data_IF_998482953220
#
_entry.id   IF_998482953220
#
_cell.length_a   1.000
_cell.length_b   1.000
_cell.length_c   1.000
_cell.angle_alpha   90.00
_cell.angle_beta   90.00
_cell.angle_gamma   90.00
#
_symmetry.space_group_name_H-M   'P 1'
#
loop_
_entity.id
_entity.type
_entity.pdbx_description
1 polymer ?
#
# COMPACT_ATOMS: atom_id res chain seq x y z
N UNK A 1 1.99 -10.46 4.90
CA UNK A 1 1.22 -9.54 5.55
C UNK A 1 1.88 -8.14 5.54
N UNK A 2 1.18 -7.16 4.92
CA UNK A 2 1.91 -5.87 4.84
C UNK A 2 0.84 -4.98 5.64
N UNK A 3 1.62 -4.05 6.34
CA UNK A 3 1.34 -3.03 7.31
C UNK A 3 1.82 -1.22 7.01
N UNK A 4 1.10 -0.72 6.27
CA UNK A 4 1.87 0.27 5.48
C UNK A 4 2.37 1.48 6.38
N UNK A 5 1.56 1.69 7.29
CA UNK A 5 1.81 2.21 8.83
C UNK A 5 0.58 1.96 10.01
N UNK A 6 0.75 2.70 10.91
CA UNK A 6 -0.40 2.04 12.20
C UNK A 6 -1.33 2.51 11.94
N UNK A 7 -2.02 3.40 11.70
CA UNK A 7 -3.20 4.40 11.65
C UNK A 7 -4.50 3.28 11.95
N UNK A 8 -5.17 3.84 12.01
CA UNK A 8 -6.31 2.84 12.54
C UNK A 8 -7.03 1.96 11.77
N UNK A 9 -7.21 2.91 9.90
CA UNK A 9 -8.23 2.27 9.28
C UNK A 9 -6.69 1.29 7.73
N UNK A 10 -5.20 1.39 8.53
CA UNK A 10 -4.49 0.07 8.03
C UNK A 10 -4.45 -1.09 9.03
N UNK A 11 -5.08 -1.27 10.15
CA UNK A 11 -4.73 -2.24 11.26
C UNK A 11 -5.76 -2.85 11.46
N UNK A 12 -6.76 -2.20 11.51
CA UNK A 12 -8.03 -2.04 12.16
C UNK A 12 -8.66 -3.76 11.88
N UNK A 13 -8.84 -4.59 13.63
CA UNK A 13 -9.55 -6.06 13.11
C UNK A 13 -8.53 -7.13 13.10
N UNK A 14 -7.03 -6.53 12.71
CA UNK A 14 -6.06 -7.42 12.86
C UNK A 14 -5.87 -8.51 13.40
N UNK A 15 -5.89 -7.89 15.06
CA UNK A 15 -5.90 -8.95 16.24
C UNK A 15 -7.46 -9.75 16.28
N UNK A 16 -8.33 -9.50 15.49
CA UNK A 16 -9.20 -10.10 15.98
C UNK A 16 -9.41 -11.19 14.53
N UNK A 17 -8.87 -11.23 13.01
CA UNK A 17 -8.84 -12.37 12.31
C UNK A 17 -7.05 -13.15 12.08
N UNK A 18 -5.84 -12.15 12.36
CA UNK A 18 -4.69 -12.65 12.20
C UNK A 18 -4.31 -13.90 13.74
N UNK A 19 -3.59 -14.50 13.22
CA UNK A 19 -2.68 -15.50 14.63
C UNK A 19 -1.20 -14.43 14.68
N UNK A 20 -0.85 -14.05 15.72
CA UNK A 20 0.03 -13.26 16.42
C UNK A 20 1.18 -14.51 17.08
N UNK A 21 2.71 -14.74 16.79
CA UNK A 21 3.90 -15.11 17.04
C UNK A 21 3.87 -14.96 18.31
N UNK A 22 3.97 -13.28 18.71
CA UNK A 22 3.93 -12.84 20.39
C UNK A 22 3.20 -13.03 21.24
N UNK A 23 1.71 -13.12 21.00
CA UNK A 23 0.81 -13.14 22.11
C UNK A 23 0.11 -14.61 22.09
N UNK A 24 0.00 -15.23 23.32
CA UNK A 24 -0.68 -16.74 23.20
C UNK A 24 -2.10 -16.73 23.13
N UNK A 25 -2.61 -14.99 23.44
CA UNK A 25 -4.44 -15.08 23.35
C UNK A 25 -4.98 -14.23 22.13
N UNK A 26 -3.53 -14.29 20.89
CA UNK A 26 -4.17 -14.16 19.52
C UNK A 26 -3.49 -15.66 19.16
N UNK A 27 -3.31 -16.53 19.53
CA UNK A 27 -2.92 -17.42 18.47
C UNK A 27 -4.52 -18.50 18.85
N UNK A 28 -4.69 -19.67 18.10
CA UNK A 28 -5.32 -20.09 17.86
C UNK A 28 -6.07 -21.03 16.51
N UNK A 29 -6.86 -21.70 16.70
CA UNK A 29 -7.73 -22.26 15.12
C UNK A 29 -8.68 -21.22 14.80
N UNK A 30 -9.01 -21.22 14.04
CA UNK A 30 -9.56 -20.14 12.44
C UNK A 30 -8.99 -18.53 12.59
N UNK A 31 -7.89 -18.39 12.81
CA UNK A 31 -7.21 -17.35 12.80
C UNK A 31 -6.50 -17.44 11.70
N UNK A 32 -5.86 -16.33 10.73
CA UNK A 32 -5.15 -16.80 9.50
C UNK A 32 -3.78 -16.20 9.91
N UNK A 33 -2.81 -17.27 9.26
CA UNK A 33 -1.46 -17.49 9.90
C UNK A 33 -0.49 -16.29 9.10
N UNK A 34 0.50 -15.39 9.68
CA UNK A 34 0.95 -14.03 9.52
C UNK A 34 2.48 -15.37 8.61
N UNK A 35 2.68 -15.78 7.34
CA UNK A 35 4.22 -16.36 7.18
C UNK A 35 5.04 -15.45 7.60
N UNK A 36 5.03 -14.54 6.57
CA UNK A 36 6.09 -12.92 7.05
C UNK A 36 5.20 -11.27 6.93
N UNK A 37 5.78 -10.90 7.97
CA UNK A 37 5.19 -9.63 8.66
C UNK A 37 5.98 -8.55 7.98
N UNK A 38 5.43 -7.42 6.93
CA UNK A 38 5.73 -6.28 6.52
C UNK A 38 5.59 -5.04 7.08
N UNK A 39 6.36 -4.59 7.61
CA UNK A 39 5.95 -3.16 8.00
C UNK A 39 7.28 -1.87 8.20
N UNK A 40 7.02 -1.03 8.04
CA UNK A 40 7.74 0.42 8.10
C UNK A 40 8.74 0.17 9.14
N UNK A 41 9.97 1.29 9.29
CA UNK A 41 10.84 0.88 10.80
C UNK A 41 10.29 2.11 11.34
N UNK A 42 9.16 2.79 11.24
CA UNK A 42 8.46 3.81 11.98
C UNK A 42 7.28 2.79 12.73
N UNK A 43 6.89 1.54 12.20
CA UNK A 43 6.04 0.84 13.25
C UNK A 43 7.00 0.35 14.19
N UNK A 44 8.28 0.32 14.44
CA UNK A 44 9.10 -0.44 15.53
C UNK A 44 9.36 0.75 16.31
N UNK A 45 9.64 1.78 15.70
CA UNK A 45 10.01 2.75 16.71
C UNK A 45 9.23 3.67 16.68
N UNK A 46 7.89 3.92 16.86
CA UNK A 46 7.06 4.90 17.07
C UNK A 46 6.66 4.53 18.97
N UNK A 47 6.56 5.41 19.73
CA UNK A 47 6.26 5.26 20.96
C UNK A 47 4.34 5.95 21.32
N UNK A 48 4.26 5.44 22.19
CA UNK A 48 2.21 5.64 22.80
C UNK A 48 1.13 5.46 21.85
N UNK A 49 1.26 3.96 21.32
CA UNK A 49 0.41 3.21 20.44
C UNK A 49 -0.97 3.19 21.02
N UNK A 50 -1.88 3.36 20.76
CA UNK A 50 -3.14 2.62 20.74
C UNK A 50 -3.43 1.37 20.77
N UNK A 51 -3.95 0.69 21.56
CA UNK A 51 -3.94 -1.06 21.91
C UNK A 51 -3.95 -1.93 19.99
N UNK A 52 -4.81 -1.04 19.70
CA UNK A 52 -4.93 -1.63 18.12
C UNK A 52 -3.87 -1.60 17.22
N UNK A 53 -2.64 -1.06 17.39
CA UNK A 53 -1.49 -0.41 16.36
C UNK A 53 -0.61 -1.27 17.48
N UNK A 54 -0.82 -1.36 19.04
CA UNK A 54 0.33 -1.68 19.88
C UNK A 54 0.73 -3.23 19.36
N UNK A 55 -0.44 -3.75 19.04
CA UNK A 55 -0.61 -5.03 18.57
C UNK A 55 0.61 -5.53 17.66
N UNK A 56 0.50 -4.79 16.53
CA UNK A 56 1.42 -4.96 15.52
C UNK A 56 3.07 -4.75 15.39
N UNK A 57 3.47 -3.75 16.20
CA UNK A 57 4.24 -3.52 16.95
C UNK A 57 4.95 -4.40 17.62
N UNK A 58 4.13 -5.10 18.62
CA UNK A 58 4.53 -6.17 19.09
C UNK A 58 4.82 -7.59 18.38
N UNK A 59 4.07 -7.83 17.66
CA UNK A 59 4.52 -8.92 16.91
C UNK A 59 5.63 -8.15 15.90
N UNK A 60 5.77 -7.22 15.61
CA UNK A 60 7.26 -7.01 14.18
C UNK A 60 8.66 -6.76 15.25
N UNK A 61 8.24 -6.83 16.51
CA UNK A 61 9.48 -6.13 17.43
C UNK A 61 9.82 -7.64 17.90
N UNK A 62 8.55 -8.62 18.51
CA UNK A 62 9.43 -9.69 18.46
C UNK A 62 10.20 -10.89 17.55
N UNK A 63 9.09 -10.76 16.16
CA UNK A 63 10.01 -11.51 15.29
C UNK A 63 11.49 -11.02 14.77
N UNK A 64 11.42 -9.70 14.51
CA UNK A 64 12.80 -8.68 14.39
C UNK A 64 13.74 -9.06 15.55
N UNK A 65 13.36 -8.77 17.21
CA UNK A 65 14.25 -9.13 17.81
C UNK A 65 14.77 -10.75 17.75
N UNK A 66 13.88 -11.88 17.47
CA UNK A 66 14.43 -13.08 17.68
C UNK A 66 14.94 -13.54 16.08
N UNK A 67 14.65 -12.51 15.31
CA UNK A 67 15.37 -12.64 13.96
C UNK A 67 14.52 -13.41 12.22
N UNK A 68 13.56 -13.58 12.43
CA UNK A 68 12.72 -14.44 11.67
C UNK A 68 11.15 -13.87 10.99
N UNK A 69 10.83 -14.11 10.02
CA UNK A 69 9.43 -14.12 9.84
C UNK A 69 8.92 -12.52 9.32
N UNK A 70 9.79 -11.57 9.46
CA UNK A 70 9.59 -10.27 9.67
C UNK A 70 10.48 -9.41 8.53
N UNK A 71 9.72 -8.31 7.94
CA UNK A 71 10.61 -7.36 6.89
C UNK A 71 10.22 -5.75 7.32
N UNK A 72 11.50 -5.02 7.94
CA UNK A 72 11.70 -3.85 7.79
C UNK A 72 12.00 -3.36 6.90
N UNK A 73 11.04 -2.18 6.40
CA UNK A 73 11.46 -1.04 5.52
C UNK A 73 12.23 0.12 5.95
N UNK A 74 13.04 0.34 5.63
CA UNK A 74 13.96 1.36 5.84
C UNK A 74 14.97 1.11 6.83
N UNK A 75 16.14 1.92 7.05
CA UNK A 75 16.95 1.60 7.95
C UNK A 75 17.41 3.16 8.93
N UNK A 76 16.95 3.77 9.16
CA UNK A 76 16.88 4.91 10.04
C UNK A 76 17.54 4.82 10.90
N UNK A 77 18.61 5.92 11.44
CA UNK A 77 19.56 5.67 12.56
C UNK A 77 19.36 5.32 14.09
N UNK A 78 17.62 5.76 14.04
CA UNK A 78 16.64 5.32 15.59
C UNK A 78 16.94 3.58 15.41
N UNK A 79 16.77 3.03 14.49
CA UNK A 79 16.28 1.72 14.52
C UNK A 79 17.88 0.87 15.23
N UNK A 80 19.31 1.61 14.97
CA UNK A 80 20.55 1.07 15.46
C UNK A 80 20.20 1.20 16.76
N UNK A 81 19.60 2.03 17.19
CA UNK A 81 19.42 2.68 18.85
C UNK A 81 18.43 1.36 19.44
N UNK A 82 17.31 1.51 18.67
CA UNK A 82 16.69 0.52 19.54
C UNK A 82 17.13 -1.46 19.60
N UNK A 83 17.77 -1.64 18.11
CA UNK A 83 18.55 -3.08 18.20
C UNK A 83 19.83 -2.79 19.31
N UNK A 84 19.84 -1.74 19.25
CA UNK A 84 20.94 -1.55 20.88
C UNK A 84 20.54 -2.29 22.08
N UNK A 85 19.02 -1.32 22.24
CA UNK A 85 18.86 -1.76 23.68
C UNK A 85 18.33 -2.87 23.75
N UNK A 86 17.91 -3.72 23.04
CA UNK A 86 17.73 -4.55 23.33
C UNK A 86 18.83 -6.33 22.72
N UNK A 87 20.19 -5.74 23.01
CA UNK A 87 21.56 -6.33 22.61
C UNK A 87 22.19 -6.95 21.64
N UNK A 88 21.05 -6.45 20.44
CA UNK A 88 21.35 -6.76 19.06
C UNK A 88 21.89 -5.23 18.42
N UNK A 89 22.64 -5.59 17.08
CA UNK A 89 23.24 -4.56 16.38
C UNK A 89 22.73 -4.87 14.57
N UNK A 90 23.13 -3.74 14.21
CA UNK A 90 22.19 -3.80 12.77
C UNK A 90 22.35 -4.85 12.02
N UNK A 91 23.62 -5.07 12.07
CA UNK A 91 24.78 -6.58 11.04
C UNK A 91 23.37 -8.16 11.40
N UNK A 92 23.14 -7.87 12.78
CA UNK A 92 22.31 -9.33 13.24
C UNK A 92 21.23 -9.16 12.50
N UNK A 93 20.68 -8.32 12.05
CA UNK A 93 19.30 -7.92 11.29
C UNK A 93 19.31 -7.18 10.22
N UNK A 94 20.05 -6.71 9.46
CA UNK A 94 20.18 -6.55 8.06
C UNK A 94 19.86 -7.53 7.16
N UNK A 95 19.60 -8.69 6.88
CA UNK A 95 18.87 -9.10 5.94
C UNK A 95 17.07 -9.29 6.45
N UNK A 96 16.87 -8.81 7.49
CA UNK A 96 15.38 -8.54 7.77
C UNK A 96 15.24 -6.89 7.50
N UNK A 97 16.30 -6.06 6.89
CA UNK A 97 15.84 -4.95 6.50
C UNK A 97 16.42 -4.49 5.18
N UNK A 98 15.60 -3.18 4.49
CA UNK A 98 15.35 -3.63 2.78
C UNK A 98 14.89 -1.75 2.66
N UNK A 99 16.10 -1.46 1.92
CA UNK A 99 15.50 0.09 2.15
C UNK A 99 14.75 0.42 0.62
N UNK A 100 14.69 1.87 0.68
CA UNK A 100 14.27 2.58 -0.58
C UNK A 100 15.15 2.45 -1.91
N UNK A 101 14.75 1.68 -2.86
CA UNK A 101 15.76 1.59 -4.34
C UNK A 101 15.90 0.07 -4.34
N UNK A 102 15.28 -0.71 -2.79
CA UNK A 102 15.87 -2.16 -3.29
C UNK A 102 14.41 -3.12 -3.71
N UNK A 103 14.97 -4.48 -4.13
CA UNK A 103 14.16 -5.50 -4.14
C UNK A 103 13.35 -6.07 -2.77
N UNK A 104 12.51 -6.16 -2.56
CA UNK A 104 12.31 -7.38 -1.88
C UNK A 104 13.34 -8.51 -1.98
N UNK A 105 13.78 -9.64 -0.93
CA UNK A 105 14.64 -10.67 -1.33
C UNK A 105 13.62 -11.91 -0.90
N UNK A 106 13.72 -12.57 -1.60
CA UNK A 106 12.36 -13.60 -1.93
C UNK A 106 11.94 -13.45 -2.81
N UNK A 107 11.75 -12.74 -3.38
CA UNK A 107 10.74 -12.63 -5.22
C UNK A 107 11.41 -11.98 -5.99
N UNK A 108 11.41 -12.55 -7.08
CA UNK A 108 11.62 -12.49 -8.36
C UNK A 108 10.82 -12.82 -9.50
N UNK A 109 10.95 -12.41 -10.50
CA UNK A 109 10.65 -12.70 -12.23
C UNK A 109 10.78 -13.91 -12.30
N UNK A 110 11.80 -14.28 -12.18
CA UNK A 110 12.22 -15.54 -12.89
C UNK A 110 12.26 -17.07 -11.75
N UNK A 111 11.68 -16.20 -10.47
CA UNK A 111 11.41 -17.68 -8.87
C UNK A 111 9.55 -18.23 -9.35
N UNK A 112 9.60 -19.29 -8.96
CA UNK A 112 8.43 -19.73 -8.59
C UNK A 112 7.40 -19.08 -8.56
N UNK A 113 7.60 -18.14 -7.45
CA UNK A 113 6.57 -16.73 -6.87
C UNK A 113 6.36 -15.77 -8.37
N UNK A 114 7.18 -16.05 -9.39
CA UNK A 114 6.59 -14.91 -10.44
C UNK A 114 6.32 -13.30 -9.93
N UNK A 115 6.84 -13.08 -9.34
CA UNK A 115 6.36 -11.25 -8.89
C UNK A 115 7.92 -10.97 -8.17
N UNK A 116 8.35 -9.56 -8.35
CA UNK A 116 8.87 -9.17 -8.21
C UNK A 116 8.74 -7.80 -7.41
N UNK A 117 8.86 -7.38 -6.00
CA UNK A 117 8.65 -6.22 -5.25
C UNK A 117 9.87 -5.11 -5.36
N UNK A 118 9.88 -3.91 -5.53
CA UNK A 118 10.68 -2.85 -5.80
C UNK A 118 10.06 -2.00 -4.78
N UNK A 119 10.89 -1.29 -3.52
CA UNK A 119 10.09 -0.32 -2.43
C UNK A 119 10.71 0.66 -3.12
N UNK A 120 10.01 1.92 -3.08
CA UNK A 120 10.14 3.53 -3.32
C UNK A 120 10.32 4.24 -1.89
N UNK A 121 9.35 3.88 -0.70
CA UNK A 121 9.41 3.98 0.54
C UNK A 121 9.53 3.36 1.73
N UNK A 122 10.01 3.95 2.36
CA UNK A 122 10.06 5.19 3.46
C UNK A 122 11.82 5.34 3.10
N UNK A 123 12.29 6.34 2.96
CA UNK A 123 13.60 6.72 2.90
C UNK A 123 14.42 7.21 4.31
N UNK A 124 15.00 6.07 4.31
CA UNK A 124 15.62 6.33 5.60
C UNK A 124 16.29 7.23 6.22
N UNK A 125 17.35 8.79 5.38
CA UNK A 125 17.55 10.29 5.21
C UNK A 125 16.50 10.74 5.86
N UNK A 126 15.07 10.79 5.45
CA UNK A 126 14.43 11.54 5.99
C UNK A 126 13.61 11.28 7.12
N UNK A 127 13.85 10.05 7.52
CA UNK A 127 13.35 9.62 9.12
C UNK A 127 14.22 10.20 10.17
N UNK A 128 15.55 10.25 9.79
CA UNK A 128 16.84 10.80 10.56
C UNK A 128 16.55 12.66 10.78
N UNK A 129 16.19 13.05 9.28
CA UNK A 129 15.98 14.50 9.32
C UNK A 129 14.77 15.13 10.47
N UNK A 130 14.02 14.57 10.46
CA UNK A 130 12.38 14.78 11.24
C UNK A 130 12.56 14.90 12.77
N UNK A 131 13.75 14.88 13.48
CA UNK A 131 14.02 14.84 14.63
C UNK A 131 13.79 13.47 15.44
N UNK A 132 13.77 12.11 14.63
CA UNK A 132 12.44 10.91 15.06
C UNK A 132 11.18 10.92 15.31
N UNK A 133 10.66 12.00 15.16
CA UNK A 133 9.04 12.66 14.93
C UNK A 133 9.05 11.45 13.66
N UNK A 134 8.48 10.34 14.55
CA UNK A 134 7.33 9.43 13.11
C UNK A 134 6.26 10.35 12.46
N UNK A 135 5.84 10.76 11.04
CA UNK A 135 4.97 10.75 10.22
C UNK A 135 4.29 9.41 9.63
N UNK A 136 3.70 9.07 10.39
CA UNK A 136 2.76 7.67 9.85
C UNK A 136 2.39 7.59 8.60
N UNK A 137 2.02 8.60 7.48
CA UNK A 137 1.86 8.63 6.22
C UNK A 137 3.13 8.44 5.35
N UNK A 138 3.93 9.78 5.56
CA UNK A 138 5.03 9.79 4.77
C UNK A 138 6.23 8.78 5.23
N UNK A 139 6.33 7.91 6.03
CA UNK A 139 7.24 6.99 6.79
C UNK A 139 6.14 5.61 6.72
N UNK A 140 5.14 5.46 5.27
CA UNK A 140 4.58 4.32 5.39
C UNK A 140 5.03 3.97 3.60
N UNK A 141 4.95 2.39 3.85
CA UNK A 141 5.59 1.87 2.58
C UNK A 141 4.83 1.75 1.05
N UNK A 142 5.57 2.56 0.50
CA UNK A 142 4.95 2.30 -1.37
C UNK A 142 6.55 1.48 -2.02
N UNK A 143 5.37 0.38 -2.37
CA UNK A 143 6.18 -0.35 -3.20
C UNK A 143 5.58 -0.58 -4.40
N UNK A 144 6.12 -1.20 -5.51
CA UNK A 144 5.72 -1.83 -6.84
C UNK A 144 5.91 -3.05 -6.86
N UNK A 145 4.91 -3.59 -7.11
CA UNK A 145 4.73 -5.44 -7.59
C UNK A 145 4.89 -5.36 -9.06
N UNK A 146 5.63 -6.43 -9.64
CA UNK A 146 5.93 -6.65 -10.91
C UNK A 146 5.57 -7.74 -11.13
N UNK A 147 5.06 -8.19 -12.31
CA UNK A 147 4.24 -9.56 -12.62
C UNK A 147 4.95 -10.15 -14.32
N UNK A 148 5.45 -10.67 -14.85
CA UNK A 148 5.64 -11.45 -15.88
C UNK A 148 4.82 -12.46 -16.51
N UNK A 149 3.66 -11.98 -17.42
CA UNK A 149 2.47 -12.17 -17.45
C UNK A 149 2.12 -12.10 -19.01
N UNK A 150 1.99 -13.25 -19.88
CA UNK A 150 2.29 -13.18 -21.77
C UNK A 150 3.47 -12.75 -22.18
N UNK A 151 4.79 -12.85 -21.05
CA UNK A 151 5.76 -12.29 -21.96
C UNK A 151 5.90 -10.31 -21.47
N UNK A 152 4.68 -9.84 -20.82
CA UNK A 152 5.12 -8.91 -20.79
C UNK A 152 4.84 -8.66 -19.27
N UNK A 153 5.84 -7.45 -18.77
CA UNK A 153 5.62 -6.77 -17.23
C UNK A 153 4.47 -5.73 -17.26
N UNK A 154 3.50 -6.70 -16.06
CA UNK A 154 2.41 -6.09 -15.52
C UNK A 154 3.03 -5.49 -13.93
N UNK A 155 2.59 -4.08 -13.63
CA UNK A 155 2.91 -2.97 -12.86
C UNK A 155 1.80 -2.61 -11.92
N UNK A 156 2.12 -3.12 -10.34
CA UNK A 156 0.57 -2.32 -9.97
C UNK A 156 1.73 -1.65 -8.58
N UNK A 157 1.57 -0.29 -8.83
CA UNK A 157 1.96 0.57 -7.80
C UNK A 157 1.21 0.66 -6.26
N UNK A 158 1.28 0.54 -5.12
CA UNK A 158 0.55 0.60 -3.99
C UNK A 158 1.63 1.73 -3.49
N UNK A 159 0.87 2.68 -3.96
CA UNK A 159 1.11 4.42 -3.25
C UNK A 159 0.66 5.11 -1.47
N UNK A 160 0.29 3.62 -1.06
CA UNK A 160 0.28 3.98 0.33
C UNK A 160 -1.01 5.64 0.51
N UNK A 161 -0.61 5.97 2.10
CA UNK A 161 -0.72 7.66 1.91
C UNK A 161 -0.26 8.49 2.30
N UNK A 162 1.20 8.45 1.52
CA UNK A 162 1.85 9.62 1.50
C UNK A 162 1.49 10.52 0.61
N UNK A 163 1.97 12.26 0.88
CA UNK A 163 1.17 12.86 0.28
C UNK A 163 2.22 13.65 -1.33
N UNK A 164 2.06 14.86 -1.58
CA UNK A 164 2.93 15.35 -2.69
C UNK A 164 3.90 15.63 -2.48
N UNK A 165 4.18 15.74 -1.33
CA UNK A 165 6.19 15.85 -0.92
C UNK A 165 7.05 14.58 -0.98
N UNK A 166 6.03 13.66 -0.72
CA UNK A 166 6.92 12.36 -0.31
C UNK A 166 6.75 11.82 -1.90
N UNK A 167 6.06 11.54 -2.59
CA UNK A 167 5.96 11.19 -3.99
C UNK A 167 6.63 11.92 -4.96
N UNK A 168 6.60 13.36 -4.71
CA UNK A 168 8.10 14.45 -5.74
C UNK A 168 9.24 14.26 -5.04
N UNK A 169 9.65 13.01 -3.80
CA UNK A 169 10.36 12.99 -3.46
C UNK A 169 11.21 11.73 -4.59
N UNK A 170 9.92 10.66 -4.38
CA UNK A 170 10.12 9.20 -5.19
C UNK A 170 10.48 9.64 -6.65
N UNK A 171 9.42 10.70 -7.21
CA UNK A 171 10.07 10.79 -8.70
C UNK A 171 11.21 10.95 -8.76
N UNK A 172 11.80 12.29 -8.29
CA UNK A 172 12.63 12.85 -8.44
C UNK A 172 14.62 12.06 -7.79
N UNK A 173 14.05 11.10 -7.33
CA UNK A 173 15.21 10.38 -6.60
C UNK A 173 15.04 8.98 -7.95
N UNK A 174 13.94 8.58 -8.63
CA UNK A 174 14.10 7.70 -9.04
C UNK A 174 14.81 8.29 -10.33
N UNK A 175 14.28 9.35 -11.00
CA UNK A 175 14.69 10.21 -12.23
C UNK A 175 16.23 10.28 -12.22
N UNK A 176 16.80 10.75 -11.03
CA UNK A 176 17.91 11.21 -10.47
C UNK A 176 18.97 9.75 -10.51
N UNK A 177 18.74 8.86 -10.53
CA UNK A 177 19.10 7.35 -10.52
C UNK A 177 18.84 6.97 -12.32
N UNK A 178 18.16 7.35 -12.64
CA UNK A 178 17.97 7.01 -14.36
C UNK A 178 17.36 5.92 -14.27
N UNK A 179 16.25 5.74 -13.42
CA UNK A 179 15.79 4.74 -12.88
C UNK A 179 13.90 4.76 -13.66
N UNK A 180 13.73 5.33 -14.74
CA UNK A 180 12.22 6.00 -14.73
C UNK A 180 11.16 5.01 -14.85
N UNK A 181 11.43 3.40 -16.05
CA UNK A 181 11.03 2.50 -15.93
C UNK A 181 10.57 1.93 -14.42
N UNK A 182 10.72 2.40 -13.37
CA UNK A 182 10.26 2.27 -12.09
C UNK A 182 9.33 2.49 -11.43
N UNK A 183 9.02 4.22 -12.41
CA UNK A 183 7.80 5.06 -11.82
C UNK A 183 6.43 4.03 -13.08
N UNK A 184 7.00 3.39 -14.18
CA UNK A 184 5.39 2.81 -15.06
C UNK A 184 4.53 2.37 -13.86
N UNK A 185 3.54 2.25 -14.67
CA UNK A 185 2.44 1.52 -14.00
C UNK A 185 0.77 0.91 -14.83
N UNK A 186 0.65 -0.24 -14.51
CA UNK A 186 -0.55 -0.89 -15.02
C UNK A 186 -1.98 -0.31 -14.12
N UNK A 187 -1.51 -0.38 -12.57
CA UNK A 187 -2.46 -0.62 -11.45
C UNK A 187 -1.75 0.19 -10.48
N UNK A 188 -3.03 1.59 -10.06
CA UNK A 188 -2.47 2.18 -9.20
C UNK A 188 -3.52 2.42 -7.75
N UNK A 189 -2.88 1.38 -6.64
CA UNK A 189 -3.85 2.02 -5.33
C UNK A 189 -3.16 3.59 -4.92
N UNK A 190 -4.59 4.36 -5.82
CA UNK A 190 -4.35 5.83 -5.41
C UNK A 190 -4.03 6.09 -3.94
N UNK A 191 -2.62 7.60 -3.78
CA UNK A 191 -2.84 7.65 -2.32
C UNK A 191 -3.73 7.91 -1.49
N UNK A 192 -3.44 7.71 -0.22
CA UNK A 192 -4.06 8.44 0.44
C UNK A 192 -5.67 8.40 0.78
N UNK A 193 -5.99 7.31 0.13
CA UNK A 193 -7.85 7.36 -0.13
C UNK A 193 -8.38 8.15 -1.10
N UNK A 194 -7.99 8.22 -2.15
CA UNK A 194 -8.40 9.65 -3.04
C UNK A 194 -7.61 10.84 -2.40
N UNK A 195 -7.16 11.43 -1.58
CA UNK A 195 -6.49 12.92 -1.37
C UNK A 195 -6.39 13.38 -2.14
N UNK A 196 -6.59 14.94 -1.78
CA UNK A 196 -6.12 15.56 -3.03
C UNK A 196 -4.38 16.50 -2.60
N UNK A 197 -4.05 16.22 -1.00
CA UNK A 197 -2.47 15.96 -0.81
C UNK A 197 -2.02 15.09 -1.57
N UNK A 198 -1.88 14.42 -1.78
CA UNK A 198 -1.14 13.14 -2.57
C UNK A 198 -0.81 13.90 -3.74
N UNK A 199 -1.73 14.83 -4.53
CA UNK A 199 -1.86 15.45 -5.54
C UNK A 199 -1.45 16.83 -5.21
N UNK A 200 -1.39 17.51 -4.52
CA UNK A 200 -1.06 19.04 -4.15
C UNK A 200 -1.39 18.94 -2.77
N UNK A 201 0.01 18.92 -1.32
CA UNK A 201 -0.71 19.31 -0.15
C UNK A 201 -0.91 20.75 0.00
N UNK A 202 -0.48 21.49 -0.98
CA UNK A 202 -0.98 23.29 -0.30
C UNK A 202 -1.82 23.54 -0.99
N UNK A 203 -2.57 22.94 -2.18
CA UNK A 203 -3.87 23.29 -2.68
C UNK A 203 -4.84 22.21 -3.05
N UNK A 204 -6.04 22.24 -2.49
CA UNK A 204 -7.04 20.98 -3.07
C UNK A 204 -7.65 21.26 -4.11
N UNK A 205 -7.78 22.86 -5.11
CA UNK A 205 -8.42 23.23 -6.11
C UNK A 205 -9.86 23.33 -5.57
N UNK A 206 -10.78 24.17 -6.55
CA UNK A 206 -12.31 24.38 -6.30
C UNK A 206 -12.80 22.91 -6.86
N UNK A 207 -12.69 22.52 -8.08
CA UNK A 207 -13.30 21.31 -8.64
C UNK A 207 -12.58 20.12 -9.47
N UNK A 208 -11.57 20.70 -8.95
CA UNK A 208 -10.10 19.96 -9.44
C UNK A 208 -8.85 19.98 -8.82
N UNK A 209 -8.06 19.11 -8.61
CA UNK A 209 -6.94 19.38 -7.57
C UNK A 209 -6.07 19.45 -8.79
N UNK A 210 -5.20 20.35 -8.72
CA UNK A 210 -4.16 20.58 -9.88
C UNK A 210 -2.46 19.81 -9.39
N UNK A 211 -1.97 18.98 -9.70
CA UNK A 211 -1.32 18.07 -8.66
C UNK A 211 0.33 18.96 -8.87
N UNK A 212 1.89 18.88 -7.91
CA UNK A 212 2.58 19.43 -8.51
C UNK A 212 3.23 18.62 -9.41
N UNK A 213 4.30 19.04 -10.77
CA UNK A 213 4.90 18.87 -11.80
C UNK A 213 5.24 17.32 -11.27
N UNK A 214 5.69 16.90 -10.78
CA UNK A 214 6.67 15.48 -10.14
C UNK A 214 5.07 14.48 -10.62
N UNK A 215 4.46 14.76 -9.23
CA UNK A 215 2.88 13.95 -9.68
C UNK A 215 2.15 14.01 -10.58
N UNK A 216 2.20 15.06 -11.02
CA UNK A 216 1.67 14.94 -12.84
C UNK A 216 2.51 14.18 -13.50
N UNK A 217 3.62 14.08 -13.53
CA UNK A 217 4.34 13.23 -14.54
C UNK A 217 4.52 11.77 -14.16
N UNK A 218 4.29 11.12 -12.61
CA UNK A 218 3.66 10.10 -12.44
C UNK A 218 2.75 9.21 -12.67
N UNK A 219 1.39 10.16 -12.99
CA UNK A 219 0.20 9.69 -13.55
C UNK A 219 -0.69 9.81 -14.19
N UNK A 220 0.72 10.95 -15.30
CA UNK A 220 0.01 11.15 -16.76
C UNK A 220 0.96 10.24 -17.52
N UNK A 221 2.16 10.55 -17.22
CA UNK A 221 3.55 10.32 -18.19
C UNK A 221 3.60 8.64 -17.97
N UNK A 222 3.78 7.96 -16.99
CA UNK A 222 4.42 6.83 -16.49
C UNK A 222 3.02 5.90 -16.62
N UNK A 223 1.60 6.11 -16.67
CA UNK A 223 0.43 5.14 -16.56
C UNK A 223 0.59 4.62 -17.98
N UNK A 224 0.48 3.22 -18.25
CA UNK A 224 0.44 2.41 -19.34
C UNK A 224 -1.43 2.53 -19.57
N UNK A 225 -1.75 1.91 -20.98
CA UNK A 225 -2.68 2.40 -21.64
C UNK A 225 -3.40 1.29 -21.23
N UNK A 226 -4.97 1.60 -20.83
CA UNK A 226 -6.30 0.84 -20.09
C UNK A 226 -5.59 0.55 -18.56
N UNK A 227 -4.95 1.24 -17.93
CA UNK A 227 -4.54 1.46 -16.49
C UNK A 227 -5.42 1.36 -15.57
N UNK A 228 -5.46 1.05 -14.11
CA UNK A 228 -6.64 0.82 -13.42
C UNK A 228 -6.10 1.68 -11.85
N UNK A 229 -6.89 2.44 -11.69
CA UNK A 229 -6.68 3.06 -10.72
C UNK A 229 -7.76 2.71 -9.23
N UNK A 230 -7.17 2.33 -8.30
CA UNK A 230 -8.32 1.75 -7.40
C UNK A 230 -8.21 2.91 -6.27
N UNK A 231 -9.23 3.62 -5.59
CA UNK A 231 -9.37 4.08 -4.35
C UNK A 231 -9.95 3.54 -3.12
N UNK A 232 -9.14 2.44 -2.67
CA UNK A 232 -9.61 1.96 -1.70
C UNK A 232 -10.50 2.89 -0.28
N UNK A 233 -11.96 3.31 -0.52
CA UNK A 233 -12.35 3.93 0.55
C UNK A 233 -13.77 4.13 0.41
N UNK A 234 -14.36 4.93 1.32
CA UNK A 234 -15.87 4.80 0.42
C UNK A 234 -16.34 5.24 -0.47
N UNK A 235 -17.73 5.93 -1.06
CA UNK A 235 -18.09 6.37 -2.44
C UNK A 235 -17.08 7.63 -2.30
N UNK A 236 -16.67 8.25 -3.14
CA UNK A 236 -16.43 9.54 -3.48
C UNK A 236 -17.70 10.66 -3.27
N UNK A 237 -17.67 11.42 -2.55
CA UNK A 237 -18.66 12.85 -1.98
C UNK A 237 -18.70 13.26 -3.03
N UNK A 238 -20.57 14.12 -3.14
CA UNK A 238 -20.94 15.09 -4.23
C UNK A 238 -20.23 16.55 -3.79
N UNK A 239 -20.25 16.26 -2.31
CA UNK A 239 -19.80 17.57 -1.95
C UNK A 239 -18.17 17.89 -0.72
N UNK A 240 -18.04 18.78 -0.56
CA UNK A 240 -16.45 19.31 -0.71
C UNK A 240 -16.13 19.33 1.57
N UNK A 241 -17.33 18.92 2.05
CA UNK A 241 -17.95 19.56 3.49
C UNK A 241 -17.01 18.79 4.28
N UNK A 242 -16.34 17.44 4.00
CA UNK A 242 -14.77 16.25 4.66
C UNK A 242 -13.97 16.62 4.10
N UNK A 243 -13.33 17.29 5.26
CA UNK A 243 -11.60 17.54 5.07
C UNK A 243 -10.54 15.77 5.14
N UNK A 244 -11.39 14.91 5.73
CA UNK A 244 -10.59 13.80 5.31
C UNK A 244 -11.24 13.11 3.76
N UNK A 245 -9.85 12.40 3.37
CA UNK A 245 -10.07 11.46 2.12
C UNK A 245 -11.45 10.62 1.91
N UNK A 246 -12.01 10.04 0.91
CA UNK A 246 -11.97 10.28 -0.46
C UNK A 246 -12.17 11.95 -0.48
N UNK A 247 -11.31 12.58 -1.40
CA UNK A 247 -12.15 13.97 -1.67
C UNK A 247 -12.45 14.08 -3.65
N UNK A 248 -13.32 14.96 -3.76
CA UNK A 248 -14.41 14.75 -5.29
C UNK A 248 -13.33 15.45 -6.19
N UNK A 249 -12.31 16.57 -5.80
CA UNK A 249 -11.70 17.16 -6.60
C UNK A 249 -10.02 16.56 -7.10
N UNK A 250 -9.64 15.42 -6.23
CA UNK A 250 -8.66 14.22 -6.34
C UNK A 250 -9.28 13.45 -7.88
N UNK A 251 -10.40 12.69 -6.86
CA UNK A 251 -11.18 11.84 -7.76
C UNK A 251 -11.73 12.68 -9.72
N UNK A 252 -12.03 13.79 -9.15
CA UNK A 252 -11.88 15.05 -10.74
C UNK A 252 -10.87 14.46 -11.74
N UNK A 253 -9.29 14.29 -11.31
CA UNK A 253 -8.18 14.36 -11.59
C UNK A 253 -8.02 13.35 -12.50
N UNK A 254 -7.93 12.42 -11.28
CA UNK A 254 -7.68 10.64 -11.16
C UNK A 254 -8.55 10.16 -12.47
N UNK A 255 -10.11 10.02 -12.45
CA UNK A 255 -10.84 9.84 -13.69
C UNK A 255 -10.65 10.51 -14.66
N UNK A 256 -10.34 12.03 -14.87
CA UNK A 256 -9.41 12.58 -16.25
C UNK A 256 -8.34 11.38 -17.03
N UNK A 257 -7.30 11.10 -15.71
CA UNK A 257 -6.13 10.56 -16.09
C UNK A 257 -6.52 9.12 -17.01
N UNK A 258 -6.81 8.16 -16.18
CA UNK A 258 -7.43 7.16 -16.70
C UNK A 258 -8.53 7.07 -18.06
N UNK A 259 -9.11 8.14 -18.05
CA UNK A 259 -9.99 8.55 -19.04
C UNK A 259 -9.30 8.91 -20.48
N UNK A 260 -8.12 9.61 -20.27
CA UNK A 260 -7.24 9.87 -21.39
C UNK A 260 -6.48 8.50 -22.14
N UNK A 261 -6.19 7.60 -21.20
CA UNK A 261 -5.68 6.12 -21.20
C UNK A 261 -6.28 4.93 -21.65
N UNK A 262 -7.80 4.98 -21.97
CA UNK A 262 -8.31 4.35 -22.10
C UNK A 262 -8.77 3.29 -20.64
N UNK A 263 -8.33 4.05 -19.68
CA UNK A 263 -8.52 2.98 -18.30
C UNK A 263 -9.64 3.06 -17.62
N UNK A 264 -9.44 2.72 -16.17
CA UNK A 264 -10.85 2.69 -15.05
C UNK A 264 -10.38 3.38 -14.13
N UNK A 265 -11.50 3.91 -13.13
CA UNK A 265 -11.31 4.38 -12.08
C UNK A 265 -12.33 3.66 -11.15
N UNK A 266 -11.85 2.92 -10.16
CA UNK A 266 -12.69 1.97 -9.15
C UNK A 266 -12.61 2.23 -7.90
N UNK A 267 -13.80 2.53 -7.02
CA UNK A 267 -13.75 2.50 -5.59
C UNK A 267 -14.65 1.46 -5.20
N UNK A 268 -13.47 1.43 -4.07
CA UNK A 268 -13.73 -0.37 -3.33
C UNK A 268 -15.06 -0.58 -2.77
N UNK A 269 -15.56 0.47 -2.01
CA UNK A 269 -17.09 0.38 -1.51
C UNK A 269 -17.97 0.85 -2.73
N UNK A 270 -18.03 1.25 -4.04
CA UNK A 270 -19.04 1.07 -4.64
C UNK A 270 -19.60 -0.20 -5.44
N UNK A 271 -18.41 -1.56 -5.34
CA UNK A 271 -18.30 -2.32 -5.74
C UNK A 271 -18.34 -3.65 -4.54
N UNK A 272 -19.07 -3.37 -3.41
CA UNK A 272 -19.13 -3.95 -2.40
C UNK A 272 -20.43 -3.77 -1.67
N UNK A 273 -21.51 -4.85 -1.10
CA UNK A 273 -22.74 -4.31 0.05
C UNK A 273 -22.35 -3.73 0.97
N UNK A 274 -22.98 -2.86 1.37
CA UNK A 274 -23.01 -1.95 2.59
C UNK A 274 -22.82 -2.76 4.21
N UNK A 275 -23.15 -3.73 3.83
CA UNK A 275 -23.20 -4.84 5.13
C UNK A 275 -22.31 -5.93 4.54
N UNK A 276 -21.30 -6.48 5.47
CA UNK A 276 -20.57 -7.94 5.30
C UNK A 276 -20.12 -7.17 3.98
N UNK A 277 -18.78 -6.18 4.08
CA UNK A 277 -18.49 -5.91 2.46
C UNK A 277 -17.42 -7.11 2.49
N UNK A 278 -16.88 -7.27 1.23
CA UNK A 278 -16.44 -8.44 0.27
C UNK A 278 -15.20 -7.67 -0.16
N UNK A 279 -14.11 -8.13 -0.36
CA UNK A 279 -13.05 -7.71 -1.14
C UNK A 279 -12.84 -7.25 -2.46
N UNK A 280 -12.55 -6.87 -3.38
CA UNK A 280 -12.56 -6.30 -4.44
C UNK A 280 -11.21 -7.09 -5.10
N UNK A 281 -11.24 -7.92 -6.42
CA UNK A 281 -10.02 -8.02 -6.79
C UNK A 281 -9.09 -7.21 -8.10
N UNK A 282 -7.68 -7.56 -8.21
CA UNK A 282 -7.20 -7.49 -9.67
C UNK A 282 -6.82 -8.66 -10.06
N UNK A 283 -7.14 -9.00 -11.12
CA UNK A 283 -6.75 -10.18 -12.04
C UNK A 283 -5.64 -9.90 -12.80
N UNK A 284 -4.56 -10.44 -12.90
CA UNK A 284 -3.61 -9.79 -13.51
C UNK A 284 -3.19 -11.64 -14.85
N UNK A 285 -3.31 -11.57 -16.55
CA UNK A 285 -2.87 -12.04 -16.48
C UNK A 285 -2.58 -11.99 -17.84
N UNK A 286 -1.95 -13.07 -18.83
CA UNK A 286 -2.00 -12.23 -20.77
C UNK A 286 -2.57 -11.60 -21.23
N UNK A 287 -3.51 -11.32 -20.36
CA UNK A 287 -4.92 -10.55 -21.40
C UNK A 287 -4.57 -9.26 -20.63
N UNK A 288 -3.62 -9.01 -19.59
CA UNK A 288 -3.59 -7.41 -18.80
C UNK A 288 -4.45 -7.73 -17.61
N UNK A 289 -4.62 -6.29 -17.29
CA UNK A 289 -5.19 -6.11 -15.54
C UNK A 289 -6.73 -6.45 -16.11
N UNK A 290 -7.51 -6.64 -15.20
CA UNK A 290 -8.99 -6.39 -14.65
C UNK A 290 -9.08 -6.47 -13.53
N UNK A 291 -10.58 -5.58 -12.73
CA UNK A 291 -10.84 -4.69 -11.85
C UNK A 291 -12.23 -6.20 -12.25
N UNK A 292 -11.94 -6.92 -10.62
CA UNK A 292 -13.35 -8.13 -10.35
C UNK A 292 -13.63 -7.53 -8.97
N UNK A 293 -15.18 -7.23 -9.03
CA UNK A 293 -15.56 -7.21 -7.69
C UNK A 293 -16.61 -8.03 -7.55
N UNK A 294 -17.22 -8.25 -5.78
CA UNK A 294 -18.37 -9.03 -5.31
C UNK A 294 -19.90 -8.62 -6.44
N UNK A 295 -19.85 -7.42 -6.71
CA UNK A 295 -21.27 -7.47 -7.26
C UNK A 295 -21.09 -7.66 -9.40
N UNK A 296 -20.00 -7.37 -9.56
CA UNK A 296 -19.48 -7.90 -11.04
C UNK A 296 -19.63 -9.28 -11.38
N UNK A 297 -19.24 -9.76 -10.12
CA UNK A 297 -19.48 -12.06 -10.06
C UNK A 297 -20.96 -12.29 -9.85
N UNK A 298 -21.43 -11.54 -8.88
CA UNK A 298 -23.42 -11.91 -8.60
C UNK A 298 -23.67 -11.87 -10.08
N UNK A 299 -23.69 -10.89 -11.56
CA UNK A 299 -24.38 -11.04 -12.56
C UNK A 299 -24.10 -11.66 -13.22
N UNK A 300 -22.93 -12.22 -13.31
CA UNK A 300 -22.29 -13.27 -14.45
C UNK A 300 -22.05 -14.86 -14.32
N UNK A 301 -22.96 -15.16 -13.07
CA UNK A 301 -23.60 -16.41 -13.14
C UNK A 301 -24.95 -17.11 -13.82
N UNK A 302 -25.05 -17.66 -14.38
CA UNK A 302 -26.23 -18.25 -15.14
C UNK A 302 -25.83 -19.47 -14.78
N UNK A 303 -26.90 -20.96 -14.06
CA UNK A 303 -26.63 -21.24 -13.56
C UNK A 303 -25.95 -22.94 -14.84
N UNK A 304 -25.18 -23.47 -14.50
CA UNK A 304 -24.23 -24.05 -15.53
C UNK A 304 -22.62 -24.86 -15.32
N UNK A 305 -22.64 -26.14 -15.43
CA UNK A 305 -21.56 -26.59 -14.49
C UNK A 305 -20.06 -26.22 -14.97
N UNK A 306 -19.45 -26.67 -13.85
CA UNK A 306 -17.78 -26.16 -12.91
C UNK A 306 -17.35 -26.50 -14.54
N UNK A 307 -16.41 -25.86 -15.35
CA UNK A 307 -15.07 -26.68 -15.57
C UNK A 307 -13.85 -26.01 -14.93
N UNK A 308 -12.90 -27.27 -14.93
CA UNK A 308 -11.57 -27.36 -14.26
C UNK A 308 -10.36 -27.24 -14.62
N UNK A 309 -9.44 -26.33 -14.01
CA UNK A 309 -7.96 -26.88 -14.16
C UNK A 309 -7.76 -25.28 -15.67
N UNK A 310 -6.41 -24.38 -15.55
CA UNK A 310 -5.32 -24.45 -14.55
C UNK A 310 -5.04 -23.43 -14.11
N UNK A 311 -3.38 -23.02 -13.50
CA UNK A 311 -2.96 -21.94 -12.98
C UNK A 311 -4.06 -20.48 -12.46
N UNK A 312 -3.90 -20.94 -11.16
CA UNK A 312 -4.59 -19.90 -10.53
C UNK A 312 -3.88 -18.48 -10.93
N UNK A 313 -4.36 -17.43 -10.84
CA UNK A 313 -3.89 -15.81 -11.66
C UNK A 313 -3.59 -15.18 -10.72
N UNK A 314 -2.50 -14.74 -11.16
CA UNK A 314 -1.82 -13.86 -10.27
C UNK A 314 -2.97 -12.72 -9.65
N UNK A 315 -3.08 -12.19 -8.58
CA UNK A 315 -4.06 -11.27 -8.14
C UNK A 315 -3.73 -10.74 -6.22
N UNK A 316 -4.64 -9.44 -6.21
CA UNK A 316 -4.59 -9.10 -5.18
C UNK A 316 -5.71 -8.88 -4.91
N UNK A 317 -6.14 -8.93 -3.02
CA UNK A 317 -7.34 -8.73 -2.95
C UNK A 317 -6.86 -6.86 -2.51
N UNK A 318 -8.18 -6.26 -2.81
CA UNK A 318 -8.47 -5.00 -1.94
C UNK A 318 -9.47 -5.23 -0.99
N UNK A 319 -9.04 -4.63 0.28
CA UNK A 319 -10.17 -4.64 1.59
C UNK A 319 -11.69 -4.38 1.16
N UNK A 320 -12.53 -4.28 1.35
CA UNK A 320 -13.86 -3.18 1.06
C UNK A 320 -13.96 -3.46 2.57
N UNK A 321 -13.59 -2.36 3.92
CA UNK A 321 -14.15 -1.61 5.11
C UNK A 321 -14.73 -0.15 4.48
N UNK A 322 -15.35 0.04 5.51
CA UNK A 322 -15.62 1.85 5.43
C UNK A 322 -14.62 2.12 6.14
N UNK A 323 -13.76 2.81 5.41
CA UNK A 323 -12.59 3.60 6.12
C UNK A 323 -13.20 5.21 6.06
N UNK A 324 -13.43 5.72 7.08
CA UNK A 324 -13.68 7.20 7.64
C UNK A 324 -11.38 7.17 7.96
N UNK A 325 -11.24 8.27 7.49
CA UNK A 325 -9.45 8.23 7.96
C UNK A 325 -9.82 8.91 9.65
N UNK A 326 -9.40 8.10 10.31
CA UNK A 326 -9.64 8.65 11.22
C UNK A 326 -8.34 9.12 12.42
N UNK A 327 -7.67 10.39 12.19
CA UNK A 327 -6.47 10.67 13.11
C UNK A 327 -7.38 10.54 14.32
N UNK A 328 -6.35 10.22 15.18
CA UNK A 328 -6.86 11.11 16.74
C UNK A 328 -6.50 12.37 16.46
N UNK A 329 -7.44 12.63 17.68
CA UNK A 329 -7.09 14.50 17.76
C UNK A 329 -5.93 14.36 18.18
N UNK A 330 -4.91 15.41 18.05
CA UNK A 330 -3.66 15.65 18.67
C UNK A 330 -2.23 15.55 17.73
N UNK A 331 -2.18 14.79 16.62
CA UNK A 331 -1.32 14.63 15.40
C UNK A 331 -1.81 15.82 14.10
N UNK A 332 -1.17 16.63 14.30
CA UNK A 332 -1.18 17.76 13.17
C UNK A 332 -0.44 17.29 12.40
#
# INVERSE_FOLDING_TARGET
>A
MLFTHLDRDHVYGAADFFHFDHSPALQGPGRAIIGELWVPAAAILEDDLPDFAQVIQDEARFRLRRGYGVRVFSRPEALAGFLAKHALTPAQRDHLIVNAGETVPGYSLSGPERVEFFVHCPFGWRQDENDQIVDRNQDSVVLQATFLEGGEPRRVLFASDIDSETLRLIVRTTRRHGKVERLVWDVCKVPHHCSYTALNAADKGMTRTVPVPEVSFLFESCAMPGCIMVSTSRSIPSNDLDVQPPHRQAAAYYKEIVRARGGRFEVTMDHSPPRDPQPCKVVIDEHGCRFVSPLTEAVSRPGGLLRSAAVAPAGFAFPNHPVAPVKPAGFA
#
